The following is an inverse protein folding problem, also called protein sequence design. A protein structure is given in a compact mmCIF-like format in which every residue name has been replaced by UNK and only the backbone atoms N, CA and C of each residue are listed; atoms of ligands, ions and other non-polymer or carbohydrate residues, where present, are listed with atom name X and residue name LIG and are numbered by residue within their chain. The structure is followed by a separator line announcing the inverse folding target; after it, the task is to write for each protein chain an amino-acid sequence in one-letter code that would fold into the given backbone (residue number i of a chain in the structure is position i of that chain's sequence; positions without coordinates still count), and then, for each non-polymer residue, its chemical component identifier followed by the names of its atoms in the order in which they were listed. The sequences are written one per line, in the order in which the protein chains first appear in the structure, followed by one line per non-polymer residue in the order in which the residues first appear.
data_IF_069320459481
#
_entry.id   IF_069320459481
#
_cell.length_a   1.000
_cell.length_b   1.000
_cell.length_c   1.000
_cell.angle_alpha   90.00
_cell.angle_beta   90.00
_cell.angle_gamma   90.00
#
_symmetry.space_group_name_H-M   'P 1'
#
loop_
_entity.id
_entity.type
_entity.pdbx_description
1 polymer ?
#
# COMPACT_ATOMS: atom_id res chain seq x y z
N UNK A 1 21.13 6.84 53.36
CA UNK A 1 21.86 6.14 51.95
C UNK A 1 21.31 4.12 52.04
N UNK A 2 20.72 3.70 51.91
CA UNK A 2 19.88 4.11 49.76
C UNK A 2 18.25 3.36 49.62
N UNK A 3 17.44 3.77 49.29
CA UNK A 3 16.38 3.55 48.58
C UNK A 3 16.61 2.30 47.51
N UNK A 4 15.90 1.29 48.04
CA UNK A 4 15.96 0.37 46.98
C UNK A 4 14.79 0.15 45.92
N UNK A 5 15.07 0.58 45.15
CA UNK A 5 13.74 0.58 43.82
C UNK A 5 13.78 -0.30 43.28
N UNK A 6 12.40 -1.30 43.26
CA UNK A 6 11.93 -2.87 42.45
C UNK A 6 11.83 -2.22 41.17
N UNK A 7 12.54 -2.85 40.31
CA UNK A 7 12.16 -2.69 38.66
C UNK A 7 10.98 -3.69 38.11
N UNK A 8 9.80 -2.97 37.87
CA UNK A 8 8.50 -3.57 37.31
C UNK A 8 9.01 -3.98 35.67
N UNK A 9 8.83 -5.05 35.19
CA UNK A 9 9.14 -5.76 34.06
C UNK A 9 7.72 -5.19 32.92
N UNK A 10 8.54 -4.71 32.10
CA UNK A 10 7.30 -4.27 31.33
C UNK A 10 6.41 -4.93 29.46
N UNK A 11 5.41 -4.66 29.48
CA UNK A 11 4.57 -5.81 28.80
C UNK A 11 6.15 -6.04 27.18
N UNK A 12 5.94 -7.07 27.29
CA UNK A 12 6.36 -7.18 25.40
C UNK A 12 5.49 -7.45 24.34
N UNK A 13 4.88 -5.85 24.09
CA UNK A 13 4.63 -5.77 22.22
C UNK A 13 4.91 -6.59 21.34
N UNK A 14 4.28 -8.03 21.50
CA UNK A 14 4.90 -8.67 20.00
C UNK A 14 4.16 -8.11 18.82
N UNK A 15 4.70 -7.71 18.04
CA UNK A 15 3.76 -6.62 16.79
C UNK A 15 3.90 -8.15 15.86
N UNK A 16 2.70 -8.79 15.76
CA UNK A 16 2.51 -9.70 14.41
C UNK A 16 2.73 -8.71 13.26
N UNK A 17 3.66 -8.67 12.51
CA UNK A 17 3.73 -8.64 11.10
C UNK A 17 2.39 -9.22 10.49
N UNK A 18 1.30 -7.78 9.95
CA UNK A 18 -0.01 -8.39 8.98
C UNK A 18 0.77 -8.78 7.37
N UNK A 19 0.67 -10.30 7.34
CA UNK A 19 1.62 -10.46 6.22
C UNK A 19 0.26 -9.80 5.29
N UNK A 20 0.64 -9.17 4.16
CA UNK A 20 0.05 -8.84 3.01
C UNK A 20 0.28 -9.70 1.81
N UNK A 21 -1.12 -10.98 1.92
CA UNK A 21 -1.00 -11.63 0.54
C UNK A 21 -0.87 -10.65 -0.54
N UNK A 22 0.10 -10.66 -1.57
CA UNK A 22 0.08 -10.18 -2.71
C UNK A 22 -0.16 -11.10 -3.71
N UNK A 23 -1.41 -11.26 -4.00
CA UNK A 23 -1.78 -12.43 -5.39
C UNK A 23 -1.26 -11.10 -6.66
N UNK A 24 -0.58 -12.05 -6.89
CA UNK A 24 -0.12 -11.61 -8.55
C UNK A 24 -0.03 -12.24 -9.34
N UNK A 25 -1.49 -12.14 -10.12
CA UNK A 25 -2.39 -12.56 -10.85
C UNK A 25 -2.65 -11.67 -11.97
N UNK A 26 -1.82 -12.41 -13.21
CA UNK A 26 -1.20 -11.19 -14.04
C UNK A 26 -2.61 -11.37 -15.29
N UNK A 27 -3.88 -11.33 -14.97
CA UNK A 27 -5.06 -10.76 -15.68
C UNK A 27 -5.60 -9.84 -15.04
N UNK A 28 -6.67 -8.88 -16.06
CA UNK A 28 -6.30 -7.31 -15.69
C UNK A 28 -7.69 -7.33 -15.13
N UNK A 29 -7.00 -7.37 -13.34
CA UNK A 29 -7.66 -7.34 -12.57
C UNK A 29 -7.27 -6.10 -11.61
N UNK A 30 -8.40 -5.07 -11.49
CA UNK A 30 -8.63 -4.24 -10.56
C UNK A 30 -7.73 -4.13 -9.49
N UNK A 31 -6.51 -3.71 -9.14
CA UNK A 31 -5.89 -3.30 -7.71
C UNK A 31 -6.84 -2.29 -6.63
N UNK A 32 -7.14 -2.49 -6.32
CA UNK A 32 -8.22 -1.72 -4.91
C UNK A 32 -6.64 -1.43 -4.12
N UNK A 33 -6.31 0.17 -3.65
CA UNK A 33 -5.20 0.43 -2.31
C UNK A 33 -6.07 1.07 -1.22
N UNK A 34 -6.64 -0.09 -0.20
CA UNK A 34 -7.28 0.32 1.02
C UNK A 34 -6.04 0.88 2.16
N UNK A 35 -5.50 2.47 2.03
CA UNK A 35 -4.50 2.57 2.78
C UNK A 35 -5.06 2.54 4.12
N UNK A 36 -5.91 2.75 4.82
CA UNK A 36 -6.51 2.42 6.26
C UNK A 36 -6.41 1.20 6.79
N UNK A 37 -6.35 0.44 5.78
CA UNK A 37 -6.44 -1.13 6.47
C UNK A 37 -5.36 -1.62 6.04
N UNK A 38 -4.51 -1.27 5.52
CA UNK A 38 -2.95 -1.77 4.35
C UNK A 38 -2.22 -1.07 5.12
N UNK A 39 -1.81 0.22 5.17
CA UNK A 39 -0.95 0.39 6.40
C UNK A 39 -1.13 0.57 7.76
N UNK A 40 0.04 -0.04 8.34
CA UNK A 40 0.37 0.12 9.84
C UNK A 40 0.29 1.26 10.35
N UNK A 41 0.32 2.35 9.92
CA UNK A 41 0.29 3.67 10.65
C UNK A 41 -0.39 4.49 10.24
N UNK A 42 -1.94 4.85 10.71
CA UNK A 42 -2.54 6.20 10.30
C UNK A 42 -2.15 7.42 10.35
N UNK A 43 -2.84 8.27 8.90
CA UNK A 43 -1.63 9.55 8.35
C UNK A 43 -1.96 10.75 8.93
N UNK A 44 -0.95 10.86 10.01
CA UNK A 44 -1.22 12.16 11.09
C UNK A 44 -0.01 13.62 10.46
N UNK A 45 0.00 14.64 10.85
CA UNK A 45 0.76 15.39 9.97
C UNK A 45 1.93 15.61 10.68
N UNK A 46 2.40 14.86 11.50
CA UNK A 46 3.78 14.61 11.90
C UNK A 46 4.44 13.38 11.46
N UNK A 47 3.68 12.27 11.06
CA UNK A 47 4.05 10.94 10.37
C UNK A 47 4.08 11.10 9.53
N UNK A 48 3.84 11.76 7.86
CA UNK A 48 3.74 12.07 6.72
C UNK A 48 4.94 11.52 5.97
N UNK A 49 5.95 11.56 6.09
CA UNK A 49 7.44 10.72 6.18
C UNK A 49 7.46 9.30 6.01
N UNK A 50 6.93 8.99 6.93
CA UNK A 50 7.04 7.62 7.18
C UNK A 50 5.78 6.83 6.73
N UNK A 51 4.52 7.56 6.61
CA UNK A 51 3.38 7.39 6.06
C UNK A 51 3.69 6.71 4.69
N UNK A 52 4.13 7.97 3.67
CA UNK A 52 4.52 7.89 2.69
C UNK A 52 5.30 6.82 1.97
N UNK A 53 6.70 6.61 2.88
CA UNK A 53 7.19 5.23 3.02
C UNK A 53 6.66 4.22 2.90
N UNK A 54 5.63 3.89 3.99
CA UNK A 54 5.05 2.91 3.99
C UNK A 54 4.08 2.95 2.60
N UNK A 55 3.22 3.82 2.15
CA UNK A 55 2.42 3.83 1.00
C UNK A 55 3.35 3.25 -0.63
N UNK A 56 4.38 4.43 -0.28
CA UNK A 56 5.02 4.05 -1.32
C UNK A 56 5.73 2.49 -1.87
N UNK A 57 5.81 1.42 -0.73
CA UNK A 57 5.96 0.12 -0.51
C UNK A 57 4.78 -0.68 -0.97
N UNK A 58 3.76 -0.09 -1.23
CA UNK A 58 2.51 -0.88 -1.83
C UNK A 58 2.54 -0.83 -3.08
N UNK A 59 2.96 0.29 -3.91
CA UNK A 59 3.19 0.66 -5.33
C UNK A 59 4.40 -0.32 -5.51
N UNK A 60 5.43 -0.62 -5.19
CA UNK A 60 6.66 -1.34 -5.46
C UNK A 60 5.88 -2.63 -4.96
N UNK A 61 5.43 -3.22 -4.32
CA UNK A 61 4.70 -4.65 -4.27
C UNK A 61 3.82 -5.05 -5.06
N UNK A 62 2.94 -4.12 -5.65
CA UNK A 62 2.19 -3.90 -6.85
C UNK A 62 2.41 -3.60 -8.21
N UNK A 63 3.74 -3.58 -8.43
CA UNK A 63 4.71 -3.27 -9.47
C UNK A 63 3.80 -1.72 -9.98
N UNK A 64 3.38 -0.49 -9.33
CA UNK A 64 2.64 0.42 -9.83
C UNK A 64 3.72 1.54 -9.80
N UNK A 65 4.83 1.29 -9.55
CA UNK A 65 5.70 2.87 -9.60
C UNK A 65 5.98 2.91 -11.08
N UNK A 66 5.92 1.85 -12.64
CA UNK A 66 5.73 2.04 -13.68
C UNK A 66 5.18 3.24 -13.78
N UNK A 67 3.99 3.55 -13.49
CA UNK A 67 2.77 3.93 -13.73
C UNK A 67 2.69 5.32 -13.21
N UNK A 68 3.46 5.70 -11.90
CA UNK A 68 3.82 6.67 -11.35
C UNK A 68 4.89 7.79 -12.14
N UNK A 69 5.94 6.93 -12.55
CA UNK A 69 7.27 6.93 -13.34
C UNK A 69 6.86 7.93 -14.62
N UNK A 70 5.92 7.12 -15.44
CA UNK A 70 5.04 7.52 -16.74
C UNK A 70 6.13 6.21 -17.70
N UNK A 71 7.08 5.34 -16.91
CA UNK A 71 7.63 4.48 -17.68
C UNK A 71 6.63 2.95 -17.98
N UNK A 72 5.02 3.06 -17.66
CA UNK A 72 4.20 2.57 -18.18
C UNK A 72 3.47 3.89 -18.58
N UNK A 73 3.14 3.22 -19.70
CA UNK A 73 2.11 4.45 -20.54
C UNK A 73 0.68 3.94 -20.13
N UNK A 74 -0.09 4.85 -20.59
CA UNK A 74 -1.37 4.43 -21.32
C UNK A 74 -1.42 3.53 -22.02
N UNK A 75 -2.72 2.61 -21.56
CA UNK A 75 -3.19 1.60 -22.93
C UNK A 75 -4.20 2.66 -23.44
N UNK A 76 -3.62 1.60 -24.91
CA UNK A 76 -4.08 2.61 -26.19
C UNK A 76 -5.60 1.82 -25.59
N UNK A 77 -6.58 3.49 -26.61
CA UNK A 77 -8.05 3.07 -26.43
C UNK A 77 -8.85 2.12 -27.37
N UNK A 78 -9.49 1.21 -27.22
CA UNK A 78 -9.64 0.22 -27.52
C UNK A 78 -10.96 0.76 -28.62
N UNK A 79 -11.04 0.28 -30.15
CA UNK A 79 -11.36 0.77 -31.21
C UNK A 79 -12.91 0.11 -31.42
N UNK A 80 -13.50 -0.63 -30.14
CA UNK A 80 -15.00 -0.48 -29.17
C UNK A 80 -15.29 -1.21 -27.85
N UNK A 81 -15.77 -0.51 -27.57
CA UNK A 81 -16.19 -0.40 -25.80
C UNK A 81 -15.86 -1.90 -25.25
N UNK A 82 -14.80 -2.13 -24.85
CA UNK A 82 -15.13 -3.16 -24.12
C UNK A 82 -14.89 -2.52 -22.07
N UNK A 83 -15.98 -3.33 -21.39
CA UNK A 83 -15.75 -2.60 -19.96
C UNK A 83 -14.74 -3.71 -19.76
N UNK A 84 -13.95 -4.43 -19.86
CA UNK A 84 -12.87 -5.22 -19.48
C UNK A 84 -11.53 -4.82 -20.13
N UNK A 85 -11.76 -3.80 -20.81
CA UNK A 85 -10.10 -3.33 -21.72
C UNK A 85 -9.50 -2.43 -20.90
N UNK A 86 -8.29 -2.92 -20.54
CA UNK A 86 -7.00 -2.35 -20.21
C UNK A 86 -7.42 -1.09 -19.96
N UNK A 87 -7.65 -0.08 -20.88
CA UNK A 87 -7.66 1.16 -21.14
C UNK A 87 -9.03 1.68 -20.26
N UNK A 88 -10.51 0.95 -20.19
CA UNK A 88 -11.28 0.93 -19.69
C UNK A 88 -10.90 1.15 -17.96
N UNK A 89 -10.16 0.15 -17.51
CA UNK A 89 -9.72 -0.41 -16.59
C UNK A 89 -8.63 0.69 -15.67
N UNK A 90 -8.09 1.81 -16.60
CA UNK A 90 -7.20 2.44 -16.36
C UNK A 90 -7.65 4.02 -15.80
N UNK A 91 -8.92 3.99 -17.42
CA UNK A 91 -9.65 5.06 -17.15
C UNK A 91 -10.41 5.38 -15.42
N UNK A 92 -10.13 6.40 -14.66
CA UNK A 92 -10.92 7.00 -12.94
C UNK A 92 -11.83 6.19 -12.98
N UNK A 93 -10.99 5.35 -12.06
CA UNK A 93 -12.11 4.20 -11.22
C UNK A 93 -13.35 4.68 -9.83
N UNK A 94 -13.32 6.02 -9.77
CA UNK A 94 -13.86 6.68 -8.49
C UNK A 94 -14.97 7.46 -8.92
#
# INVERSE_FOLDING_TARGET
MSTESTQTPEPSTTVTPNSLVISTDTSNSLITINAASQLLVKLTPLNYPSWHAQFNTLFLGYDLLGYRDGSHSCPPKPATASPTSPHTLWVRQD
#
